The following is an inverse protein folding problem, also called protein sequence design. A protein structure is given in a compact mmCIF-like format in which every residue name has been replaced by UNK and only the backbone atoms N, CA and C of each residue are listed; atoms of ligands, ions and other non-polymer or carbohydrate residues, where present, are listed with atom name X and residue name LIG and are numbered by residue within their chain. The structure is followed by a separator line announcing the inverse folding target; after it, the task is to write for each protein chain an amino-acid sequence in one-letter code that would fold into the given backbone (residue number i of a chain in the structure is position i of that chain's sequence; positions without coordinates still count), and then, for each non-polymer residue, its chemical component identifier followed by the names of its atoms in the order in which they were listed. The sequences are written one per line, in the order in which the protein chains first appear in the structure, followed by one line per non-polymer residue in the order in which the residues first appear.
data_IF_966945444848
#
_entry.id   IF_966945444848
#
_cell.length_a   1.000
_cell.length_b   1.000
_cell.length_c   1.000
_cell.angle_alpha   90.00
_cell.angle_beta   90.00
_cell.angle_gamma   90.00
#
_symmetry.space_group_name_H-M   'P 1'
#
loop_
_entity.id
_entity.type
_entity.pdbx_description
1 polymer ?
#
# COMPACT_ATOMS: atom_id res chain seq x y z
N UNK A 1 -26.59 -5.45 -2.67
CA UNK A 1 -25.08 -5.33 -3.49
C UNK A 1 -25.40 -5.52 -5.07
N UNK A 2 -24.82 -4.36 -5.58
CA UNK A 2 -24.16 -4.64 -7.17
C UNK A 2 -23.52 -5.12 -7.86
N UNK A 3 -22.66 -6.19 -7.20
CA UNK A 3 -21.39 -7.53 -7.28
C UNK A 3 -21.84 -8.12 -7.83
N UNK A 4 -20.50 -8.93 -8.99
CA UNK A 4 -21.06 -9.46 -9.80
C UNK A 4 -20.12 -10.22 -10.53
N UNK A 5 -19.75 -11.30 -10.97
CA UNK A 5 -18.87 -12.05 -11.52
C UNK A 5 -18.56 -11.82 -12.91
N UNK A 6 -16.90 -11.70 -13.35
CA UNK A 6 -16.70 -11.81 -14.83
C UNK A 6 -15.83 -12.71 -15.03
N UNK A 7 -15.88 -13.45 -16.41
CA UNK A 7 -15.58 -14.75 -16.65
C UNK A 7 -14.29 -14.52 -16.98
N UNK A 8 -13.35 -13.70 -17.06
CA UNK A 8 -12.23 -12.87 -17.52
C UNK A 8 -11.39 -12.31 -16.27
N UNK A 9 -12.09 -11.35 -15.75
CA UNK A 9 -11.59 -10.66 -14.26
C UNK A 9 -12.12 -11.04 -13.15
N UNK A 10 -13.06 -12.26 -12.88
CA UNK A 10 -13.51 -12.43 -11.86
C UNK A 10 -14.25 -11.60 -10.97
N UNK A 11 -13.82 -11.59 -9.86
CA UNK A 11 -15.30 -10.36 -9.11
C UNK A 11 -14.97 -9.13 -9.01
N UNK A 12 -15.71 -8.62 -9.60
CA UNK A 12 -16.49 -7.06 -9.48
C UNK A 12 -16.81 -6.69 -8.42
N UNK A 13 -16.45 -5.90 -7.69
CA UNK A 13 -17.19 -5.21 -6.27
C UNK A 13 -17.45 -3.41 -6.78
N UNK A 14 -18.65 -3.62 -6.32
CA UNK A 14 -19.23 -2.24 -6.77
C UNK A 14 -19.41 -1.08 -5.37
N UNK A 15 -18.65 -0.20 -5.27
CA UNK A 15 -18.99 1.12 -3.99
C UNK A 15 -19.60 2.00 -5.00
N UNK A 16 -20.75 2.33 -4.25
CA UNK A 16 -21.18 3.68 -4.59
C UNK A 16 -20.77 4.84 -3.76
N UNK A 17 -20.55 5.49 -4.32
CA UNK A 17 -20.13 6.95 -3.72
C UNK A 17 -20.88 8.08 -4.49
N UNK A 18 -21.69 8.76 -3.23
CA UNK A 18 -22.75 10.46 -4.16
C UNK A 18 -21.11 11.53 -4.81
N UNK A 19 -19.71 11.54 -3.70
CA UNK A 19 -19.07 12.58 -4.62
C UNK A 19 -18.70 12.02 -6.14
N UNK A 20 -18.75 10.64 -6.37
CA UNK A 20 -18.23 9.96 -7.39
C UNK A 20 -19.09 11.14 -8.61
N UNK A 21 -18.21 11.45 -9.92
CA UNK A 21 -19.29 11.93 -11.29
C UNK A 21 -18.87 11.39 -12.74
N UNK A 22 -17.92 10.16 -12.00
CA UNK A 22 -17.49 9.12 -13.33
C UNK A 22 -17.62 7.40 -12.59
N UNK A 23 -17.46 6.91 -13.70
CA UNK A 23 -17.35 5.26 -13.23
C UNK A 23 -15.54 5.30 -12.84
N UNK A 24 -14.95 5.00 -12.21
CA UNK A 24 -13.85 4.66 -12.08
C UNK A 24 -13.62 2.88 -11.77
N UNK A 25 -12.75 2.17 -12.55
CA UNK A 25 -12.80 0.94 -12.63
C UNK A 25 -11.24 0.57 -12.22
N UNK A 26 -10.33 -0.04 -10.93
CA UNK A 26 -9.40 -0.66 -10.56
C UNK A 26 -8.69 -2.47 -10.82
N UNK A 27 -8.10 -2.77 -11.25
CA UNK A 27 -7.68 -3.96 -10.93
C UNK A 27 -6.88 -4.25 -9.63
N UNK A 28 -7.38 -4.94 -8.99
CA UNK A 28 -6.47 -5.48 -7.52
C UNK A 28 -6.43 -7.21 -7.17
N UNK A 29 -5.51 -7.26 -7.79
CA UNK A 29 -5.38 -8.72 -7.63
C UNK A 29 -6.25 -9.60 -8.41
N UNK A 30 -6.91 -10.50 -7.48
CA UNK A 30 -8.17 -11.44 -8.34
C UNK A 30 -9.93 -10.02 -8.43
N UNK A 31 -9.08 -9.66 -8.10
CA UNK A 31 -10.84 -8.34 -7.95
C UNK A 31 -10.62 -7.21 -8.71
N UNK A 32 -11.83 -6.39 -9.85
CA UNK A 32 -12.23 -5.38 -10.05
C UNK A 32 -13.04 -4.95 -8.37
N UNK A 33 -12.38 -3.77 -8.28
CA UNK A 33 -13.12 -2.60 -7.65
C UNK A 33 -13.80 -1.01 -8.65
N UNK A 34 -14.94 -1.51 -8.62
CA UNK A 34 -15.82 -0.35 -9.41
C UNK A 34 -16.29 0.95 -8.11
N UNK A 35 -15.90 2.23 -8.80
CA UNK A 35 -16.33 2.93 -8.21
C UNK A 35 -17.38 3.56 -9.15
N UNK A 36 -19.13 3.52 -8.79
CA UNK A 36 -19.76 4.64 -9.31
C UNK A 36 -20.61 5.57 -8.73
N UNK A 37 -21.41 6.63 -9.20
CA UNK A 37 -22.22 7.34 -8.92
C UNK A 37 -23.70 6.84 -8.34
N UNK A 38 -23.92 7.10 -7.24
CA UNK A 38 -25.13 6.88 -6.37
C UNK A 38 -26.28 6.52 -7.78
N UNK A 39 -26.42 7.18 -8.65
CA UNK A 39 -27.77 7.31 -8.95
C UNK A 39 -27.71 6.30 -10.57
N UNK A 40 -26.62 5.99 -10.95
CA UNK A 40 -26.56 4.22 -12.04
C UNK A 40 -27.15 3.10 -11.84
N UNK A 41 -28.26 3.12 -12.43
CA UNK A 41 -28.82 1.52 -12.36
C UNK A 41 -27.96 0.23 -12.78
N UNK A 42 -28.09 -0.72 -12.13
CA UNK A 42 -27.46 -1.86 -11.99
C UNK A 42 -26.80 -2.05 -13.74
N UNK A 43 -27.88 -2.09 -14.49
CA UNK A 43 -27.50 -2.27 -15.88
C UNK A 43 -27.03 -0.70 -16.21
N UNK A 44 -26.81 -0.23 -16.14
CA UNK A 44 -25.80 0.64 -16.58
C UNK A 44 -24.26 0.68 -16.17
N UNK A 45 -24.11 -0.13 -14.61
CA UNK A 45 -22.70 -0.18 -14.15
C UNK A 45 -21.61 -1.26 -15.33
N UNK A 46 -23.03 -2.52 -15.28
CA UNK A 46 -22.82 -3.61 -16.11
C UNK A 46 -21.78 -3.05 -17.32
N UNK A 47 -22.98 -2.10 -18.31
CA UNK A 47 -22.69 -1.23 -19.61
C UNK A 47 -20.98 -0.60 -19.70
N UNK A 48 -20.73 -0.13 -18.34
CA UNK A 48 -19.78 0.39 -17.79
C UNK A 48 -18.58 -0.07 -17.77
N UNK A 49 -18.71 -0.95 -17.10
CA UNK A 49 -18.29 -2.39 -16.89
C UNK A 49 -17.63 -3.09 -18.52
N UNK A 50 -18.66 -3.25 -19.40
CA UNK A 50 -18.67 -3.59 -20.52
C UNK A 50 -17.39 -3.02 -21.64
N UNK A 51 -17.41 -1.57 -20.97
CA UNK A 51 -16.95 -0.73 -21.97
C UNK A 51 -14.94 -0.61 -21.61
N UNK A 52 -15.53 -0.68 -20.28
CA UNK A 52 -13.64 -0.35 -19.43
C UNK A 52 -13.13 -1.95 -19.53
N UNK A 53 -13.55 -3.26 -19.40
CA UNK A 53 -12.91 -4.46 -19.22
C UNK A 53 -12.20 -4.65 -20.82
N UNK A 54 -11.93 -4.15 -21.92
CA UNK A 54 -10.71 -3.93 -22.45
C UNK A 54 -9.77 -3.65 -22.35
N UNK A 55 -9.91 -2.49 -21.51
CA UNK A 55 -8.70 -1.50 -20.72
C UNK A 55 -8.01 -2.33 -19.21
N UNK A 56 -9.09 -2.63 -18.45
CA UNK A 56 -9.06 -3.60 -17.36
C UNK A 56 -7.89 -4.49 -17.18
N UNK A 57 -7.90 -5.37 -19.29
CA UNK A 57 -7.96 -6.25 -19.36
C UNK A 57 -6.05 -6.12 -19.38
N UNK A 58 -5.90 -5.06 -19.95
CA UNK A 58 -4.71 -4.68 -19.95
C UNK A 58 -3.58 -3.85 -18.73
N UNK A 59 -4.75 -3.63 -17.86
CA UNK A 59 -3.69 -2.89 -17.09
C UNK A 59 -3.24 -4.39 -15.96
N UNK A 60 -1.35 -3.81 -15.76
CA UNK A 60 -0.70 -4.98 -15.25
C UNK A 60 -1.52 -5.49 -13.82
N UNK A 61 -1.69 -6.56 -13.77
CA UNK A 61 -1.64 -7.16 -12.55
C UNK A 61 -1.22 -7.06 -11.55
N UNK A 62 -0.85 -5.81 -10.48
CA UNK A 62 -0.03 -6.13 -9.29
C UNK A 62 0.31 -7.02 -8.68
N UNK A 63 1.01 -8.17 -8.89
CA UNK A 63 1.15 -9.01 -8.16
C UNK A 63 1.32 -8.83 -6.32
N UNK A 64 1.06 -9.35 -5.67
CA UNK A 64 1.35 -8.93 -3.95
C UNK A 64 2.89 -9.69 -3.84
N UNK A 65 3.72 -8.68 -4.25
CA UNK A 65 5.11 -9.16 -3.13
C UNK A 65 4.62 -9.42 -2.16
N UNK A 66 4.49 -10.81 -1.66
CA UNK A 66 4.86 -10.99 -0.19
C UNK A 66 6.58 -10.95 0.13
N UNK A 67 6.56 -10.43 1.55
CA UNK A 67 7.51 -10.68 2.10
C UNK A 67 8.06 -11.37 3.16
N UNK A 68 9.51 -12.28 2.92
CA UNK A 68 9.81 -13.38 3.04
C UNK A 68 11.14 -13.09 3.73
N UNK A 69 11.85 -13.82 4.57
CA UNK A 69 13.22 -13.99 5.28
C UNK A 69 14.37 -13.96 4.39
N UNK A 70 13.72 -14.24 3.10
CA UNK A 70 14.57 -13.82 1.50
C UNK A 70 14.71 -12.51 1.18
N UNK A 71 13.38 -11.85 0.88
CA UNK A 71 13.30 -10.25 0.79
C UNK A 71 14.28 -9.53 1.01
N UNK A 72 14.87 -8.85 -0.09
CA UNK A 72 15.87 -7.97 0.17
C UNK A 72 14.95 -6.16 -0.02
N UNK A 73 14.86 -5.73 1.08
CA UNK A 73 14.04 -4.63 0.66
C UNK A 73 15.11 -3.44 1.50
N UNK A 74 15.55 -2.40 0.69
CA UNK A 74 16.88 -1.82 0.94
C UNK A 74 15.76 -0.02 0.20
N UNK A 75 15.93 0.43 1.64
CA UNK A 75 15.74 1.99 1.72
C UNK A 75 16.98 2.94 1.56
N UNK A 76 16.25 4.23 1.41
CA UNK A 76 18.17 5.42 1.12
C UNK A 76 18.65 5.22 2.35
N UNK A 77 17.92 5.21 3.66
CA UNK A 77 18.80 5.12 5.53
C UNK A 77 19.06 3.66 5.81
N UNK A 78 18.25 2.60 5.19
CA UNK A 78 18.15 1.51 5.77
C UNK A 78 18.02 0.37 5.26
N UNK A 79 18.22 -1.02 5.49
CA UNK A 79 17.98 -2.15 5.25
C UNK A 79 17.14 -2.72 5.32
N UNK A 80 16.15 -3.98 5.37
CA UNK A 80 15.21 -4.93 6.05
C UNK A 80 15.25 -5.81 6.58
N UNK A 81 16.16 -6.30 7.72
CA UNK A 81 16.18 -8.29 7.77
C UNK A 81 15.12 -8.56 8.63
N UNK A 82 14.57 -9.86 8.30
CA UNK A 82 13.37 -10.61 9.29
C UNK A 82 13.91 -11.52 9.76
N UNK A 83 13.70 -11.48 11.09
CA UNK A 83 14.08 -12.81 12.27
C UNK A 83 13.21 -13.55 12.32
N UNK A 84 13.41 -14.87 13.00
CA UNK A 84 12.48 -15.44 13.35
C UNK A 84 12.81 -16.15 15.08
N UNK A 85 13.37 -15.16 15.85
CA UNK A 85 14.02 -15.55 16.80
C UNK A 85 13.06 -15.41 18.17
N UNK A 86 12.05 -14.46 18.22
CA UNK A 86 11.63 -14.46 19.42
C UNK A 86 10.07 -15.85 19.64
N UNK A 87 10.35 -15.98 21.00
CA UNK A 87 9.63 -17.21 21.21
C UNK A 87 8.41 -16.56 22.01
N UNK A 88 8.65 -15.45 22.79
CA UNK A 88 8.01 -14.93 23.65
C UNK A 88 6.67 -13.74 23.25
N UNK A 89 7.07 -13.54 22.42
CA UNK A 89 5.94 -12.15 22.02
C UNK A 89 5.27 -12.60 20.61
N UNK A 90 4.01 -12.34 21.07
CA UNK A 90 2.94 -12.73 21.11
C UNK A 90 2.46 -11.44 19.12
N UNK A 91 3.22 -10.57 18.84
CA UNK A 91 3.26 -9.70 17.69
C UNK A 91 4.71 -9.40 16.95
N UNK A 92 4.18 -9.37 15.73
CA UNK A 92 5.27 -8.58 15.06
C UNK A 92 6.36 -7.40 15.56
N UNK A 93 7.46 -7.41 15.81
CA UNK A 93 8.43 -6.38 16.46
C UNK A 93 9.32 -5.65 15.46
N UNK A 94 9.92 -4.65 15.49
CA UNK A 94 10.37 -3.53 14.88
C UNK A 94 11.39 -2.75 15.67
N UNK A 95 12.85 -3.10 15.39
CA UNK A 95 13.78 -2.38 16.00
C UNK A 95 14.80 -1.62 15.09
N UNK A 96 14.83 -0.04 14.60
CA UNK A 96 15.37 0.48 14.19
C UNK A 96 17.11 0.96 14.45
N UNK A 97 17.84 0.14 14.13
CA UNK A 97 19.60 0.51 14.47
C UNK A 97 20.28 0.43 13.78
N UNK A 98 21.43 1.05 13.58
CA UNK A 98 22.92 1.15 12.70
C UNK A 98 22.68 1.14 11.60
N UNK A 99 21.30 1.68 10.70
CA UNK A 99 21.17 1.41 9.54
C UNK A 99 20.41 0.42 9.23
N UNK A 100 19.65 -0.41 9.93
CA UNK A 100 19.04 -1.58 9.63
C UNK A 100 17.56 -1.20 10.15
N UNK A 101 16.32 -2.28 9.76
CA UNK A 101 15.16 -2.00 10.26
C UNK A 101 14.97 -4.25 10.61
N UNK A 102 15.35 -4.30 11.79
CA UNK A 102 14.93 -5.82 11.85
C UNK A 102 13.67 -6.42 12.70
N UNK A 103 12.50 -6.47 11.84
CA UNK A 103 11.61 -6.94 12.29
C UNK A 103 11.64 -8.60 12.30
N UNK A 104 10.99 -9.01 13.80
CA UNK A 104 11.44 -10.07 14.64
C UNK A 104 9.86 -10.38 14.64
N UNK A 105 9.79 -11.54 13.83
CA UNK A 105 8.36 -12.44 13.31
C UNK A 105 8.03 -13.53 14.27
N UNK A 106 7.39 -13.58 15.11
CA UNK A 106 7.66 -14.96 15.92
C UNK A 106 7.39 -16.12 15.46
N UNK A 107 8.14 -17.11 15.62
CA UNK A 107 8.12 -18.52 14.99
C UNK A 107 7.00 -19.69 14.68
N UNK A 108 5.40 -19.04 15.75
CA UNK A 108 4.49 -19.73 15.43
C UNK A 108 3.68 -18.85 14.45
N UNK A 109 4.40 -17.97 13.66
CA UNK A 109 2.81 -17.32 12.87
C UNK A 109 3.28 -17.60 11.67
N UNK A 110 2.76 -18.31 10.35
CA UNK A 110 2.98 -18.18 9.29
C UNK A 110 3.37 -16.72 8.55
N UNK A 111 4.62 -16.98 7.96
CA UNK A 111 5.34 -15.81 7.76
C UNK A 111 4.10 -14.85 6.29
N UNK A 112 3.84 -15.83 5.62
CA UNK A 112 2.85 -15.77 4.78
C UNK A 112 1.01 -15.21 4.94
N UNK A 113 0.95 -15.43 6.36
CA UNK A 113 -0.48 -15.13 6.20
C UNK A 113 -0.58 -13.34 6.32
N UNK A 114 -2.14 -13.38 5.72
CA UNK A 114 -1.88 -12.06 5.30
C UNK A 114 -1.83 -10.97 6.86
N UNK A 115 -2.35 -11.12 7.73
CA UNK A 115 -2.27 -10.03 8.57
C UNK A 115 -0.64 -9.96 9.53
N UNK A 116 0.08 -11.07 8.87
CA UNK A 116 1.65 -10.94 9.41
C UNK A 116 2.13 -9.98 8.32
N UNK A 117 1.86 -10.20 7.35
CA UNK A 117 2.08 -9.29 6.09
C UNK A 117 1.78 -8.19 5.97
N UNK A 118 0.35 -7.56 6.40
CA UNK A 118 0.14 -6.38 6.74
C UNK A 118 0.78 -5.95 7.64
N UNK A 119 0.87 -6.49 9.09
CA UNK A 119 1.88 -6.14 10.27
C UNK A 119 3.64 -5.76 9.73
N UNK A 120 4.09 -6.81 9.11
CA UNK A 120 5.77 -6.38 8.75
C UNK A 120 4.87 -4.87 7.83
N UNK A 121 4.47 -4.57 6.24
CA UNK A 121 4.47 -3.65 6.07
C UNK A 121 4.07 -2.94 6.52
N UNK A 122 3.07 -2.42 7.52
CA UNK A 122 3.18 -0.99 8.81
C UNK A 122 3.63 -0.86 9.16
N UNK A 123 5.13 -1.50 10.20
CA UNK A 123 6.12 -1.46 10.72
C UNK A 123 7.48 -0.82 9.56
N UNK A 124 7.35 -1.42 8.03
CA UNK A 124 8.11 -0.83 7.58
C UNK A 124 8.03 0.43 7.24
N UNK A 125 6.38 0.74 7.02
CA UNK A 125 6.34 2.34 6.51
C UNK A 125 6.63 3.57 7.93
N UNK A 126 5.98 2.61 8.91
CA UNK A 126 6.86 3.53 9.94
C UNK A 126 8.30 3.42 9.97
N UNK A 127 9.44 3.01 10.00
CA UNK A 127 10.75 2.83 9.74
C UNK A 127 10.64 4.08 8.85
N UNK A 128 9.97 3.98 7.79
CA UNK A 128 10.31 4.75 6.58
C UNK A 128 10.03 6.20 7.15
N UNK A 129 8.77 6.51 7.55
CA UNK A 129 8.67 7.53 8.75
C UNK A 129 9.75 8.30 9.70
N UNK A 130 9.91 7.81 11.12
CA UNK A 130 11.25 7.89 11.53
C UNK A 130 12.06 8.35 10.55
N UNK A 131 12.72 7.44 9.60
CA UNK A 131 13.92 8.50 8.78
C UNK A 131 13.68 9.24 7.90
N UNK A 132 12.68 9.32 7.52
CA UNK A 132 12.13 10.71 6.95
C UNK A 132 11.94 11.98 7.92
N UNK A 133 11.31 11.66 9.15
CA UNK A 133 11.48 12.68 10.28
C UNK A 133 12.92 13.36 10.48
N UNK A 134 14.01 12.48 10.04
CA UNK A 134 15.44 12.56 10.38
C UNK A 134 15.69 13.54 9.52
N UNK A 135 15.94 12.65 7.68
CA UNK A 135 16.76 13.21 7.42
C UNK A 135 16.04 14.45 5.97
N UNK A 136 14.68 14.36 6.37
CA UNK A 136 14.06 15.36 5.45
C UNK A 136 14.54 16.66 5.73
N UNK A 137 14.08 16.59 6.89
CA UNK A 137 14.54 18.46 7.21
C UNK A 137 16.04 19.20 7.40
N UNK A 138 16.84 18.24 7.26
CA UNK A 138 18.65 18.81 6.86
C UNK A 138 18.29 19.03 5.38
N UNK A 139 17.99 17.84 4.56
CA UNK A 139 18.03 18.30 3.07
C UNK A 139 17.44 19.23 2.47
N UNK A 140 16.35 19.59 2.69
CA UNK A 140 15.55 20.77 2.84
C UNK A 140 15.67 21.97 2.92
N UNK A 141 16.47 21.76 4.09
CA UNK A 141 17.22 23.10 4.87
C UNK A 141 18.71 23.42 4.01
N UNK A 142 18.93 22.56 3.51
CA UNK A 142 20.42 22.53 2.57
C UNK A 142 19.78 23.19 1.14
N UNK A 143 18.97 22.32 0.98
CA UNK A 143 18.07 23.12 -0.69
C UNK A 143 18.04 24.37 -0.41
N UNK A 144 16.76 24.92 0.63
CA UNK A 144 16.25 26.33 1.11
C UNK A 144 17.35 27.27 0.91
N UNK A 145 18.93 26.69 1.63
CA UNK A 145 19.65 27.95 1.51
C UNK A 145 20.23 27.92 0.20
N UNK A 146 20.44 27.22 -0.58
CA UNK A 146 21.39 26.93 -2.09
C UNK A 146 20.12 27.73 -3.18
N UNK A 147 18.81 27.32 -2.97
CA UNK A 147 18.22 28.48 -4.01
C UNK A 147 17.39 29.55 -3.12
N UNK A 148 18.13 30.15 -2.57
CA UNK A 148 17.61 31.39 -1.51
C UNK A 148 16.13 31.32 -1.37
N UNK A 149 15.72 30.31 -0.75
CA UNK A 149 14.40 30.78 -0.26
C UNK A 149 14.11 29.53 0.87
N UNK A 150 12.76 30.32 1.68
CA UNK A 150 12.75 30.01 3.55
C UNK A 150 11.81 29.20 3.47
N UNK A 151 12.17 28.25 3.97
CA UNK A 151 10.88 26.66 4.61
C UNK A 151 10.58 27.25 5.93
N UNK A 152 9.46 27.26 6.09
CA UNK A 152 8.80 27.48 7.01
C UNK A 152 8.48 26.11 7.96
N UNK A 153 8.23 24.79 7.58
CA UNK A 153 8.24 23.67 8.06
C UNK A 153 8.06 22.64 6.86
N UNK A 154 8.10 21.62 7.74
CA UNK A 154 8.95 20.19 6.64
C UNK A 154 7.82 19.01 7.34
N UNK A 155 6.35 18.92 6.86
CA UNK A 155 5.50 17.93 7.33
C UNK A 155 5.57 16.53 6.51
N UNK A 156 5.71 15.84 7.24
CA UNK A 156 5.61 14.22 6.57
C UNK A 156 4.05 14.17 7.00
N UNK A 157 3.31 13.66 5.96
CA UNK A 157 1.99 13.06 5.97
C UNK A 157 1.95 11.69 5.76
N UNK A 158 0.97 10.97 6.21
CA UNK A 158 0.75 9.93 5.98
C UNK A 158 -0.45 10.36 4.28
N UNK A 159 -0.06 9.98 3.41
CA UNK A 159 -0.74 9.82 2.42
C UNK A 159 -1.70 8.49 2.71
N UNK A 160 -3.10 8.66 3.12
CA UNK A 160 -3.76 7.40 2.87
C UNK A 160 -4.13 7.72 1.19
N UNK A 161 -3.57 7.05 0.26
CA UNK A 161 -4.01 6.93 -0.56
C UNK A 161 -5.19 6.66 -0.53
N UNK A 162 -6.38 7.10 -0.68
CA UNK A 162 -7.96 6.11 0.11
C UNK A 162 -7.89 5.41 -1.68
N UNK A 163 -7.61 4.05 -1.00
CA UNK A 163 -7.26 2.72 -1.80
C UNK A 163 -8.80 2.50 -2.19
#
# INVERSE_FOLDING_TARGET
MDDFFDKDLGPVVVKRNSRAKKVIARRRHDVVEMTVPMSLTKSEIKLHFDNLKPRILQLPVREIVKITEQSVIKAYTFEVVITRESLFNDKVNMLLKDGFVTLDVPSQYDINQDYVQVAMKDLIVHALRIEAKRVLPQKVAYFAKKMNVQVREVKIKKFLIKQ
#
